data_IF_194873988429
#
_entry.id   IF_194873988429
#
_cell.length_a   1.000
_cell.length_b   1.000
_cell.length_c   1.000
_cell.angle_alpha   90.00
_cell.angle_beta   90.00
_cell.angle_gamma   90.00
#
_symmetry.space_group_name_H-M   'P 1'
#
loop_
_entity.id
_entity.type
_entity.pdbx_description
1 polymer ?
#
# COMPACT_ATOMS: atom_id res chain seq x y z
N UNK A 1 23.80 16.09 6.09
CA UNK A 1 23.21 15.70 4.99
C UNK A 1 22.98 17.04 4.37
N UNK A 2 23.63 17.22 2.49
CA UNK A 2 22.76 18.28 1.40
C UNK A 2 21.36 18.34 1.63
N UNK A 3 21.42 19.75 1.41
CA UNK A 3 19.68 20.45 1.30
C UNK A 3 18.90 19.68 0.06
N UNK A 4 19.57 19.36 -1.01
CA UNK A 4 19.00 18.38 -2.56
C UNK A 4 18.81 17.08 -1.93
N UNK A 5 19.71 16.35 -1.14
CA UNK A 5 20.04 14.93 -0.88
C UNK A 5 18.31 14.76 0.10
N UNK A 6 18.16 15.99 0.85
CA UNK A 6 17.16 15.67 1.99
C UNK A 6 15.39 16.10 1.56
N UNK A 7 15.60 16.57 0.02
CA UNK A 7 14.60 16.79 -1.01
C UNK A 7 14.16 15.07 -1.92
N UNK A 8 15.20 14.94 -2.32
CA UNK A 8 15.59 13.57 -3.40
C UNK A 8 15.59 12.67 -2.61
N UNK A 9 15.93 12.36 -1.83
CA UNK A 9 15.70 10.99 -0.55
C UNK A 9 14.22 10.69 -0.53
N UNK A 10 13.52 11.17 0.34
CA UNK A 10 12.13 11.08 0.26
C UNK A 10 11.25 10.95 -1.19
N UNK A 11 11.53 11.59 -1.40
CA UNK A 11 10.74 11.78 -3.00
C UNK A 11 10.92 10.65 -4.01
N UNK A 12 11.93 10.08 -3.97
CA UNK A 12 12.70 9.10 -4.50
C UNK A 12 12.01 7.29 -3.77
N UNK A 13 11.94 7.09 -2.64
CA UNK A 13 11.47 6.67 -2.28
C UNK A 13 9.98 6.46 -2.19
N UNK A 14 9.32 7.46 -2.30
CA UNK A 14 8.12 7.68 -2.33
C UNK A 14 7.40 7.08 -4.22
N UNK A 15 8.10 7.49 -5.21
CA UNK A 15 8.52 6.86 -6.43
C UNK A 15 8.14 5.76 -6.68
N UNK A 16 9.35 5.13 -5.74
CA UNK A 16 9.24 3.74 -5.84
C UNK A 16 8.28 2.74 -4.88
N UNK A 17 7.63 3.58 -3.84
CA UNK A 17 6.71 2.93 -3.48
C UNK A 17 5.49 2.87 -4.33
N UNK A 18 5.21 3.78 -4.80
CA UNK A 18 4.04 3.69 -5.72
C UNK A 18 4.25 2.63 -7.19
N UNK A 19 5.26 2.94 -7.39
CA UNK A 19 5.77 1.94 -8.90
C UNK A 19 5.88 0.63 -8.41
N UNK A 20 6.00 0.52 -7.37
CA UNK A 20 6.07 -1.23 -6.28
C UNK A 20 4.39 -1.58 -6.09
N UNK A 21 3.59 -0.88 -5.34
CA UNK A 21 2.01 -1.10 -5.40
C UNK A 21 1.15 -0.76 -6.12
N UNK A 22 1.85 0.12 -7.64
CA UNK A 22 1.42 -0.49 -8.96
C UNK A 22 1.06 -1.95 -9.64
N UNK A 23 2.44 -2.56 -9.37
CA UNK A 23 2.84 -4.12 -9.42
C UNK A 23 2.02 -4.79 -8.72
N UNK A 24 2.16 -4.53 -7.00
CA UNK A 24 1.41 -5.37 -6.29
C UNK A 24 -0.06 -5.43 -6.14
N UNK A 25 -0.63 -4.17 -7.05
CA UNK A 25 -2.60 -4.26 -7.19
C UNK A 25 -2.58 -5.14 -8.43
N UNK A 26 -1.70 -5.07 -9.57
CA UNK A 26 -1.74 -6.22 -10.69
C UNK A 26 -1.61 -7.25 -10.39
N UNK A 27 -0.79 -7.46 -10.09
CA UNK A 27 -0.47 -9.07 -9.32
C UNK A 27 -1.04 -9.79 -8.46
N UNK A 28 -2.17 -8.71 -7.53
CA UNK A 28 -3.36 -9.40 -6.28
C UNK A 28 -4.43 -10.03 -6.94
N UNK A 29 -4.55 -9.06 -8.35
CA UNK A 29 -6.21 -9.73 -8.77
C UNK A 29 -6.23 -9.98 -10.11
N UNK A 30 -5.19 -9.95 -11.16
CA UNK A 30 -4.90 -10.84 -11.93
C UNK A 30 -4.68 -12.12 -11.98
N UNK A 31 -5.39 -13.20 -12.70
CA UNK A 31 -5.02 -14.35 -13.12
C UNK A 31 -3.91 -14.62 -13.56
N UNK A 32 -2.52 -15.56 -13.78
CA UNK A 32 -1.53 -15.59 -14.31
C UNK A 32 -1.47 -16.44 -15.57
N UNK A 33 -2.50 -16.47 -16.61
CA UNK A 33 -2.41 -17.49 -17.18
C UNK A 33 -1.13 -18.34 -18.19
N UNK A 34 0.08 -17.62 -18.06
CA UNK A 34 0.64 -18.29 -18.80
C UNK A 34 1.64 -19.21 -18.08
N UNK A 35 0.76 -19.76 -16.56
CA UNK A 35 1.41 -20.87 -15.86
C UNK A 35 3.08 -20.45 -15.32
N UNK A 36 3.32 -20.04 -15.34
CA UNK A 36 5.17 -19.25 -15.28
C UNK A 36 5.07 -18.46 -13.82
N UNK A 37 5.11 -18.53 -12.71
CA UNK A 37 5.13 -16.80 -11.61
C UNK A 37 4.41 -17.50 -10.41
N UNK A 38 4.32 -16.78 -9.24
CA UNK A 38 4.17 -16.87 -8.22
C UNK A 38 3.71 -15.49 -7.84
N UNK A 39 2.54 -14.96 -8.82
CA UNK A 39 2.00 -13.63 -8.55
C UNK A 39 1.49 -13.47 -7.58
N UNK A 40 0.27 -14.73 -7.10
CA UNK A 40 0.48 -14.16 -5.95
C UNK A 40 0.77 -14.23 -4.36
N UNK A 41 2.08 -14.78 -4.61
CA UNK A 41 2.83 -14.82 -3.44
C UNK A 41 3.76 -13.35 -3.49
N UNK A 42 4.44 -12.88 -5.01
CA UNK A 42 4.91 -11.72 -5.27
C UNK A 42 4.28 -10.78 -4.95
N UNK A 43 2.46 -10.90 -5.03
CA UNK A 43 2.00 -9.10 -4.67
C UNK A 43 2.21 -9.11 -3.02
N UNK A 44 2.00 -9.93 -2.58
CA UNK A 44 2.04 -9.84 -1.02
C UNK A 44 3.39 -9.31 -0.42
N UNK A 45 4.71 -9.63 -1.67
CA UNK A 45 6.01 -9.25 -0.98
C UNK A 45 5.84 -7.76 -1.45
N UNK A 46 5.53 -7.73 -2.70
CA UNK A 46 5.48 -6.32 -3.42
C UNK A 46 4.51 -5.21 -2.94
N UNK A 47 3.36 -5.68 -2.12
CA UNK A 47 2.15 -4.85 -1.21
C UNK A 47 3.24 -4.65 0.09
N UNK A 48 3.73 -5.63 0.91
CA UNK A 48 4.22 -5.10 2.22
C UNK A 48 6.02 -4.27 2.00
N UNK A 49 6.95 -4.52 0.38
CA UNK A 49 7.70 -3.17 0.26
C UNK A 49 7.37 -2.29 -0.10
N UNK A 50 5.95 -2.07 -1.10
CA UNK A 50 5.58 -0.54 -1.26
C UNK A 50 4.94 -0.06 0.37
N UNK A 51 4.89 -0.43 1.45
CA UNK A 51 4.18 0.11 2.36
C UNK A 51 5.46 0.57 3.13
N UNK A 52 6.55 -0.47 3.54
CA UNK A 52 7.77 0.07 4.39
C UNK A 52 8.38 1.02 3.36
N UNK A 53 8.27 1.42 1.71
CA UNK A 53 8.58 2.64 1.80
C UNK A 53 8.16 3.68 1.38
N UNK A 54 7.14 3.29 1.77
CA UNK A 54 6.14 4.66 1.79
C UNK A 54 6.04 5.46 3.29
N UNK A 55 6.00 4.04 4.13
CA UNK A 55 6.11 4.79 5.88
C UNK A 55 7.22 5.61 6.08
N UNK A 56 8.68 4.91 5.39
CA UNK A 56 9.96 5.32 5.92
C UNK A 56 10.07 6.75 4.80
N UNK A 57 9.42 6.98 3.35
CA UNK A 57 9.42 8.20 2.83
C UNK A 57 8.32 9.06 3.80
N UNK A 58 7.56 8.65 4.70
CA UNK A 58 6.84 10.01 5.42
C UNK A 58 8.10 10.50 6.36
N UNK A 59 8.51 9.16 7.16
CA UNK A 59 9.36 9.25 8.17
C UNK A 59 10.91 10.56 7.87
N UNK A 60 11.32 10.01 6.97
CA UNK A 60 12.26 10.88 5.95
C UNK A 60 11.91 12.38 5.78
N UNK A 61 10.46 12.68 4.97
CA UNK A 61 10.50 13.93 4.62
C UNK A 61 10.59 14.81 5.82
N UNK A 62 9.96 14.25 7.54
CA UNK A 62 10.13 14.62 8.51
C UNK A 62 11.77 14.74 9.00
N UNK A 63 12.30 13.96 9.37
CA UNK A 63 13.76 13.21 9.50
C UNK A 63 14.34 12.47 9.16
N UNK A 64 15.17 12.96 8.13
CA UNK A 64 15.87 11.78 7.18
C UNK A 64 16.78 10.61 8.05
N UNK A 65 17.35 11.27 9.10
CA UNK A 65 18.18 10.35 9.88
C UNK A 65 17.44 9.09 10.66
N UNK A 66 15.73 9.41 10.98
CA UNK A 66 15.61 8.40 11.35
C UNK A 66 14.97 7.39 10.37
N UNK A 67 15.44 7.32 9.26
CA UNK A 67 14.99 5.93 8.80
C UNK A 67 16.58 5.03 8.82
N UNK A 68 17.36 5.00 9.34
CA UNK A 68 18.52 4.52 9.70
C UNK A 68 18.73 3.89 10.89
N UNK A 69 18.87 2.59 11.26
CA UNK A 69 18.87 1.64 12.55
C UNK A 69 20.01 2.19 12.98
N UNK A 70 21.15 2.57 12.43
CA UNK A 70 22.75 3.47 13.23
C UNK A 70 23.09 4.42 12.43
N UNK A 71 22.43 5.33 12.43
CA UNK A 71 22.94 7.10 12.00
C UNK A 71 24.15 6.52 11.60
N UNK A 72 24.73 7.16 10.46
CA UNK A 72 26.24 7.25 10.23
C UNK A 72 26.79 8.34 11.41
N UNK A 73 27.93 7.52 11.37
CA UNK A 73 29.01 8.75 12.79
C UNK A 73 29.41 9.65 12.35
N UNK A 74 29.20 10.23 11.27
CA UNK A 74 29.12 11.85 11.33
C UNK A 74 28.29 12.62 11.50
N UNK A 75 26.95 12.91 12.75
CA UNK A 75 26.16 12.93 12.99
C UNK A 75 26.03 14.26 12.19
N UNK A 76 26.40 15.24 12.32
CA UNK A 76 26.47 16.71 11.19
C UNK A 76 26.17 17.09 10.00
N UNK A 77 27.35 15.89 9.28
CA UNK A 77 26.79 15.70 7.66
C UNK A 77 27.31 14.74 7.17
N UNK A 78 26.50 13.48 7.69
CA UNK A 78 27.09 11.97 6.18
C UNK A 78 27.09 12.65 4.76
N UNK A 79 28.21 12.05 4.14
CA UNK A 79 27.90 12.12 2.67
C UNK A 79 27.20 10.71 2.19
N UNK A 80 27.10 10.25 1.00
CA UNK A 80 26.48 9.67 0.28
C UNK A 80 27.04 8.35 0.93
N UNK A 81 28.55 8.17 0.90
CA UNK A 81 28.96 6.81 1.04
C UNK A 81 28.81 6.31 2.69
N UNK A 82 28.70 7.13 3.26
CA UNK A 82 28.10 7.09 4.93
C UNK A 82 26.75 6.59 4.95
N UNK A 83 26.05 7.39 3.98
CA UNK A 83 24.26 6.82 3.83
C UNK A 83 24.26 5.52 3.60
N UNK A 84 24.67 5.11 2.05
CA UNK A 84 24.97 3.64 1.09
C UNK A 84 25.30 2.21 2.19
N UNK A 85 26.05 2.94 3.07
CA UNK A 85 26.73 1.47 4.11
C UNK A 85 25.64 1.75 5.37
N UNK A 86 24.36 2.59 5.76
CA UNK A 86 24.00 2.04 6.73
C UNK A 86 22.88 1.48 6.49
N UNK A 87 22.18 0.71 7.53
CA UNK A 87 21.09 -0.17 7.52
C UNK A 87 19.91 0.75 7.71
N UNK A 88 18.82 0.60 7.11
CA UNK A 88 17.69 0.93 7.39
C UNK A 88 16.63 0.45 8.31
N UNK A 89 15.79 0.93 8.68
CA UNK A 89 14.74 0.14 9.97
C UNK A 89 14.19 -1.00 9.82
N UNK A 90 14.52 -1.35 10.28
CA UNK A 90 13.36 -3.07 10.07
C UNK A 90 11.82 -2.63 9.97
N UNK A 91 11.32 -3.43 8.82
CA UNK A 91 9.90 -3.18 8.73
C UNK A 91 8.96 -3.12 10.46
N UNK A 92 9.18 -3.61 11.30
CA UNK A 92 8.41 -3.91 12.63
C UNK A 92 8.67 -2.70 13.26
N UNK A 93 9.38 -2.23 13.09
CA UNK A 93 9.76 -1.11 13.84
C UNK A 93 8.99 0.40 13.48
N UNK A 94 8.95 0.31 12.35
CA UNK A 94 8.04 1.28 11.17
C UNK A 94 6.73 1.95 12.10
N UNK A 95 6.13 0.69 12.68
CA UNK A 95 4.56 1.81 13.07
C UNK A 95 4.85 2.78 14.09
N UNK A 96 5.71 2.28 14.89
CA UNK A 96 6.08 3.21 16.08
C UNK A 96 6.79 4.66 16.14
N UNK A 97 7.79 4.25 15.20
CA UNK A 97 8.96 5.39 14.52
C UNK A 97 7.57 6.58 13.52
N UNK A 98 6.58 5.93 12.72
CA UNK A 98 5.64 6.93 11.98
C UNK A 98 5.00 7.79 12.90
N UNK A 99 3.89 7.37 13.90
CA UNK A 99 3.71 7.99 14.82
C UNK A 99 4.49 8.61 15.63
N UNK A 100 5.37 8.25 16.20
CA UNK A 100 6.86 8.97 16.67
C UNK A 100 7.02 10.46 16.15
N UNK A 101 7.61 10.37 14.57
CA UNK A 101 8.19 11.44 13.85
C UNK A 101 6.66 11.86 13.20
N UNK A 102 5.50 11.86 13.53
CA UNK A 102 4.75 12.23 12.31
C UNK A 102 3.15 13.15 13.25
N UNK A 103 3.33 12.37 14.48
CA UNK A 103 2.24 13.00 15.15
C UNK A 103 0.72 12.14 15.27
N UNK A 104 0.79 11.08 13.72
CA UNK A 104 0.00 10.68 13.58
C UNK A 104 -0.28 8.86 13.40
N UNK A 105 -1.82 8.20 14.20
CA UNK A 105 -1.86 7.04 14.66
C UNK A 105 -1.25 6.24 13.33
N UNK A 106 -1.07 5.02 13.77
CA UNK A 106 -0.17 4.37 12.32
C UNK A 106 -1.91 3.18 11.74
N UNK A 107 -2.26 3.47 10.47
CA UNK A 107 -3.18 2.45 10.18
C UNK A 107 -3.26 0.91 10.60
N UNK A 108 -4.39 -0.02 10.87
CA UNK A 108 -4.99 -0.92 10.83
C UNK A 108 -3.33 -1.21 11.36
N UNK A 109 -2.69 -1.61 12.53
CA UNK A 109 -1.70 -2.51 12.50
C UNK A 109 -1.68 -3.71 12.92
N UNK A 110 -2.80 -4.25 12.94
CA UNK A 110 -3.10 -5.86 12.76
C UNK A 110 -2.85 -5.71 11.30
N UNK A 111 -3.29 -5.54 10.14
CA UNK A 111 -2.98 -6.01 9.16
C UNK A 111 -1.59 -5.75 8.56
N UNK A 112 -1.09 -4.58 9.44
CA UNK A 112 0.66 -4.27 8.99
C UNK A 112 1.53 -5.46 9.41
N UNK A 113 0.65 -5.88 10.76
CA UNK A 113 1.86 -7.17 11.02
C UNK A 113 1.57 -8.14 9.95
N UNK A 114 0.52 -8.73 10.32
CA UNK A 114 -0.16 -9.88 9.38
C UNK A 114 0.88 -9.99 8.20
N UNK A 115 0.75 -8.81 7.20
CA UNK A 115 1.48 -8.46 5.72
C UNK A 115 3.05 -9.29 6.08
N UNK A 116 3.40 -8.43 7.21
CA UNK A 116 5.02 -8.82 7.10
C UNK A 116 5.65 -9.75 7.53
N UNK A 117 4.40 -10.54 8.29
CA UNK A 117 4.09 -12.11 9.02
C UNK A 117 4.41 -12.74 7.67
N UNK A 118 3.34 -13.20 6.59
CA UNK A 118 3.20 -13.50 5.41
C UNK A 118 4.22 -13.04 4.41
N UNK A 119 5.12 -11.93 4.16
CA UNK A 119 6.35 -11.62 3.30
C UNK A 119 6.92 -12.63 4.04
N UNK A 120 7.68 -12.42 5.26
CA UNK A 120 8.31 -13.14 5.69
C UNK A 120 8.37 -14.64 5.68
N UNK A 121 7.08 -15.15 5.62
CA UNK A 121 7.48 -16.49 5.73
C UNK A 121 7.04 -16.44 3.96
N UNK A 122 6.68 -15.93 3.42
CA UNK A 122 7.05 -16.76 2.09
C UNK A 122 8.03 -16.21 1.35
N UNK A 123 8.92 -15.62 1.93
CA UNK A 123 10.70 -15.24 1.82
C UNK A 123 11.39 -16.34 1.97
N UNK A 124 11.15 -16.46 2.78
CA UNK A 124 12.39 -17.23 3.89
C UNK A 124 11.91 -18.71 4.17
N UNK A 125 10.56 -19.10 4.28
CA UNK A 125 10.08 -20.64 4.58
C UNK A 125 9.18 -21.02 3.42
N UNK A 126 8.29 -21.89 3.28
CA UNK A 126 7.28 -21.88 2.47
C UNK A 126 5.79 -21.23 2.61
N UNK A 127 5.48 -21.07 1.40
CA UNK A 127 4.29 -20.43 1.70
C UNK A 127 3.04 -21.17 1.99
N UNK A 128 2.10 -20.61 3.09
CA UNK A 128 0.97 -21.42 3.47
C UNK A 128 0.11 -22.27 2.64
N UNK A 129 -0.52 -23.26 2.77
CA UNK A 129 -1.33 -24.37 2.41
C UNK A 129 -2.76 -22.96 2.23
N UNK A 130 -3.50 -22.93 1.30
CA UNK A 130 -4.85 -22.46 1.25
C UNK A 130 -5.10 -20.81 1.33
N UNK A 131 -4.14 -19.94 1.81
CA UNK A 131 -4.05 -18.61 1.48
C UNK A 131 -4.60 -17.88 0.46
N UNK A 132 -5.40 -17.27 0.81
CA UNK A 132 -6.08 -16.47 -0.72
C UNK A 132 -4.62 -14.90 -1.00
N UNK A 133 -3.63 -15.25 -1.15
CA UNK A 133 -2.70 -14.29 -1.25
C UNK A 133 -2.74 -12.90 -1.89
N UNK A 134 -3.36 -12.71 -2.81
CA UNK A 134 -3.68 -11.57 -3.67
C UNK A 134 -4.65 -10.96 -2.86
N UNK A 135 -6.02 -11.62 -2.27
CA UNK A 135 -6.85 -10.91 -1.27
C UNK A 135 -5.72 -10.19 0.21
N UNK A 136 -4.42 -10.94 0.45
CA UNK A 136 -3.75 -10.77 1.48
C UNK A 136 -3.37 -9.45 1.18
N UNK A 137 -2.65 -9.35 0.15
CA UNK A 137 -2.02 -8.09 -0.39
C UNK A 137 -3.39 -7.09 -0.58
N UNK A 138 -4.32 -7.20 -0.97
CA UNK A 138 -5.15 -6.45 -1.40
C UNK A 138 -5.42 -5.49 -0.20
N UNK A 139 -6.11 -6.66 0.83
CA UNK A 139 -6.20 -5.84 2.64
C UNK A 139 -4.79 -5.45 2.55
N UNK A 140 -4.14 -5.63 2.81
CA UNK A 140 -2.58 -4.79 3.53
C UNK A 140 -2.28 -3.48 2.30
N UNK A 141 -2.77 -3.20 1.20
CA UNK A 141 -2.37 -2.51 0.53
C UNK A 141 -3.77 -1.27 0.77
N UNK A 142 -4.76 -1.95 1.25
CA UNK A 142 -6.40 -0.96 1.16
C UNK A 142 -6.30 -0.77 2.93
N UNK A 143 -5.84 -0.83 3.60
CA UNK A 143 -5.81 -1.13 4.69
C UNK A 143 -4.97 -0.27 5.46
N UNK A 144 -3.37 -0.39 5.17
CA UNK A 144 -2.34 0.26 5.66
C UNK A 144 -1.85 1.12 4.75
N UNK A 145 -1.64 0.85 2.78
CA UNK A 145 -1.07 1.72 2.37
C UNK A 145 -1.53 2.77 1.67
N UNK A 146 -3.43 2.75 1.54
CA UNK A 146 -4.41 3.35 1.12
C UNK A 146 -4.63 4.89 1.92
N UNK A 147 -4.79 4.51 3.03
CA UNK A 147 -4.85 5.43 4.21
C UNK A 147 -3.58 6.19 4.45
N UNK A 148 -2.40 5.88 4.41
CA UNK A 148 -1.13 6.51 4.61
C UNK A 148 -1.03 7.51 3.33
N UNK A 149 -1.15 6.87 1.90
CA UNK A 149 -1.32 7.90 1.13
C UNK A 149 -2.00 8.88 0.73
N UNK A 150 -3.19 8.75 1.14
CA UNK A 150 -3.93 9.41 1.01
C UNK A 150 -3.64 10.74 2.72
N UNK A 151 -4.02 10.46 3.97
CA UNK A 151 -3.43 10.95 4.81
C UNK A 151 -1.86 12.33 4.28
N UNK A 152 -0.81 11.65 3.67
CA UNK A 152 0.25 11.97 4.00
C UNK A 152 -0.07 12.79 2.57
N UNK A 153 -0.58 12.41 1.14
CA UNK A 153 0.01 13.38 -0.11
C UNK A 153 -1.29 13.40 -0.30
N UNK A 154 -2.36 12.54 -0.27
CA UNK A 154 -4.13 13.10 -1.02
C UNK A 154 -3.42 12.21 -2.60
N UNK A 155 -2.71 11.36 -2.42
CA UNK A 155 -3.30 10.08 -3.40
C UNK A 155 -3.93 8.84 -2.85
N UNK A 156 -4.53 8.28 -3.58
CA UNK A 156 -5.19 6.71 -3.50
C UNK A 156 -5.01 6.21 -4.13
N UNK A 157 -4.59 4.76 -3.55
CA UNK A 157 -4.12 3.49 -3.56
C UNK A 157 -4.62 2.48 -5.06
N UNK A 158 -5.88 3.01 -4.97
CA UNK A 158 -7.01 2.43 -6.25
C UNK A 158 -6.28 3.22 -7.56
N UNK A 159 -5.59 4.27 -8.25
CA UNK A 159 -5.15 5.36 -8.67
C UNK A 159 -3.28 4.78 -9.19
N UNK A 160 -3.49 3.97 -8.58
CA UNK A 160 -1.94 2.61 -9.66
C UNK A 160 -2.78 1.43 -9.66
N UNK A 161 -3.47 1.61 -10.28
CA UNK A 161 -3.54 0.26 -11.16
C UNK A 161 -3.28 0.64 -12.83
N UNK A 162 -2.98 -0.71 -13.25
CA UNK A 162 -2.14 -1.26 -14.65
C UNK A 162 -3.63 -2.13 -15.26
N UNK A 163 -4.22 -1.77 -14.65
CA UNK A 163 -5.85 -2.30 -15.41
C UNK A 163 -5.72 -1.68 -17.20
N UNK A 164 -6.65 -2.77 -18.23
CA UNK A 164 -6.62 -2.28 -19.40
C UNK A 164 -8.12 -3.12 -19.78
N UNK A 165 -8.73 -2.64 -19.90
CA UNK A 165 -9.35 -1.25 -19.36
C UNK A 165 -9.01 -0.85 -17.99
N UNK A 166 -8.69 0.56 -17.94
CA UNK A 166 -8.90 0.78 -16.09
C UNK A 166 -10.19 0.80 -15.25
N UNK A 167 -9.61 -0.10 -13.85
CA UNK A 167 -10.07 0.21 -12.92
C UNK A 167 -11.17 -1.14 -12.94
N UNK A 168 -11.33 -1.82 -14.35
CA UNK A 168 -12.37 -2.75 -14.24
C UNK A 168 -12.22 -4.01 -13.64
N UNK A 169 -10.89 -4.59 -13.38
CA UNK A 169 -10.64 -5.89 -12.62
C UNK A 169 -10.61 -5.30 -11.66
N UNK A 170 -9.50 -4.82 -11.25
CA UNK A 170 -9.09 -4.32 -9.57
C UNK A 170 -10.26 -3.84 -8.93
N UNK A 171 -11.55 -2.88 -9.36
CA UNK A 171 -12.45 -2.45 -8.45
C UNK A 171 -13.67 -3.57 -8.55
N UNK A 172 -13.96 -4.44 -9.17
CA UNK A 172 -14.75 -5.85 -9.41
C UNK A 172 -13.97 -6.53 -7.80
N UNK A 173 -12.73 -6.64 -8.58
CA UNK A 173 -12.12 -7.63 -7.47
C UNK A 173 -11.40 -7.11 -5.95
N UNK A 174 -11.94 -5.95 -5.78
CA UNK A 174 -12.16 -5.21 -4.52
C UNK A 174 -13.27 -5.55 -3.67
N UNK A 175 -14.37 -5.24 -4.40
CA UNK A 175 -15.81 -5.14 -4.31
C UNK A 175 -16.29 -6.91 -3.84
N UNK A 176 -15.74 -7.81 -4.44
CA UNK A 176 -15.95 -9.27 -4.45
C UNK A 176 -15.17 -9.64 -3.26
N UNK A 177 -14.25 -9.04 -2.67
CA UNK A 177 -13.66 -9.59 -1.73
C UNK A 177 -13.90 -8.81 -0.38
N UNK A 178 -14.91 -7.83 -0.40
CA UNK A 178 -15.44 -7.08 0.32
C UNK A 178 -14.66 -5.82 1.04
N UNK A 179 -13.23 -5.50 0.26
CA UNK A 179 -11.91 -4.86 0.74
C UNK A 179 -12.50 -3.28 0.59
N UNK A 180 -12.75 -2.41 1.92
CA UNK A 180 -13.05 -1.08 1.69
C UNK A 180 -11.85 0.15 1.30
N UNK A 181 -12.04 0.53 0.68
CA UNK A 181 -10.95 1.70 -0.34
C UNK A 181 -11.95 3.26 -0.25
N UNK A 182 -10.51 3.79 -0.32
CA UNK A 182 -10.32 5.37 -0.66
C UNK A 182 -10.87 5.46 -2.51
N UNK A 183 -11.54 6.46 -2.11
CA UNK A 183 -11.84 6.77 -4.32
C UNK A 183 -11.62 8.23 -3.90
N UNK A 184 -11.06 8.26 -5.47
CA UNK A 184 -10.60 9.34 -6.19
C UNK A 184 -11.40 9.97 -7.06
N UNK A 185 -11.68 10.96 -7.57
CA UNK A 185 -12.55 11.40 -8.50
C UNK A 185 -12.30 10.98 -9.73
N UNK A 186 -11.42 10.43 -9.95
CA UNK A 186 -11.03 10.17 -11.27
C UNK A 186 -11.26 7.98 -11.53
N UNK A 187 -11.78 7.76 -10.32
CA UNK A 187 -11.71 6.37 -9.86
C UNK A 187 -13.42 6.66 -10.23
N UNK A 188 -14.10 7.47 -9.31
CA UNK A 188 -15.37 7.33 -8.61
C UNK A 188 -16.35 6.72 -9.75
N UNK A 189 -16.43 7.18 -10.94
CA UNK A 189 -17.33 6.82 -11.92
C UNK A 189 -17.07 4.87 -12.32
N UNK A 190 -16.08 4.70 -12.47
CA UNK A 190 -15.92 3.26 -12.62
C UNK A 190 -16.56 2.38 -11.35
N UNK A 191 -16.39 3.06 -9.69
CA UNK A 191 -16.16 1.87 -8.75
C UNK A 191 -17.83 2.27 -8.76
N UNK A 192 -18.57 3.41 -8.94
CA UNK A 192 -20.15 3.21 -9.03
C UNK A 192 -20.53 2.01 -9.74
N UNK A 193 -20.35 2.05 -11.18
CA UNK A 193 -20.53 1.07 -12.19
C UNK A 193 -20.77 -0.65 -11.32
N UNK A 194 -19.15 -0.56 -10.61
CA UNK A 194 -19.27 -1.84 -10.24
C UNK A 194 -20.40 -2.51 -8.84
N UNK A 195 -20.51 -1.21 -8.03
CA UNK A 195 -21.23 -1.44 -7.06
C UNK A 195 -22.81 -1.54 -7.60
N UNK A 196 -23.29 -0.52 -8.23
CA UNK A 196 -24.68 -0.99 -8.91
C UNK A 196 -24.96 -2.50 -9.35
N UNK A 197 -23.69 -2.79 -10.39
CA UNK A 197 -23.50 -4.17 -11.07
C UNK A 197 -23.73 -5.22 -10.00
N UNK A 198 -23.58 -5.08 -8.74
CA UNK A 198 -23.59 -6.08 -7.47
C UNK A 198 -24.78 -6.57 -6.31
N UNK A 199 -25.28 -5.04 -6.30
CA UNK A 199 -26.58 -4.41 -6.15
C UNK A 199 -27.71 -5.36 -6.55
N UNK A 200 -28.05 -5.26 -8.13
CA UNK A 200 -28.66 -6.11 -8.76
C UNK A 200 -28.83 -7.76 -8.74
N UNK A 201 -27.63 -8.45 -8.08
CA UNK A 201 -27.15 -9.42 -7.39
C UNK A 201 -27.97 -10.15 -6.39
N UNK A 202 -28.37 -9.45 -5.60
CA UNK A 202 -29.32 -9.22 -4.56
C UNK A 202 -29.59 -10.40 -3.35
N UNK A 203 -27.96 -10.11 -2.70
CA UNK A 203 -27.32 -10.93 -1.24
C UNK A 203 -27.77 -9.53 -0.13
N UNK A 204 -28.12 -10.14 0.99
CA UNK A 204 -28.62 -9.34 1.95
C UNK A 204 -27.30 -8.97 2.85
N UNK A 205 -26.19 -9.94 3.10
CA UNK A 205 -24.70 -9.73 3.81
C UNK A 205 -23.57 -8.34 3.00
N UNK A 206 -24.17 -8.21 1.89
CA UNK A 206 -23.58 -7.16 1.04
C UNK A 206 -24.09 -5.71 0.87
N UNK A 207 -25.34 -5.59 2.20
CA UNK A 207 -26.06 -4.29 2.14
C UNK A 207 -25.25 -3.22 2.80
N UNK A 208 -24.23 -3.54 4.26
CA UNK A 208 -23.42 -3.26 4.85
C UNK A 208 -22.05 -2.14 4.02
N UNK A 209 -21.82 -3.76 3.41
CA UNK A 209 -20.57 -3.38 2.19
C UNK A 209 -20.87 -1.41 1.64
N UNK A 210 -21.82 -2.11 0.81
CA UNK A 210 -22.59 -1.57 -0.26
C UNK A 210 -22.64 -0.39 0.09
N UNK A 211 -23.45 0.09 1.18
CA UNK A 211 -23.87 1.33 1.98
C UNK A 211 -22.54 2.26 2.22
N UNK A 212 -21.54 1.55 3.13
CA UNK A 212 -20.51 2.28 3.49
C UNK A 212 -19.61 2.83 1.84
N UNK A 213 -19.72 1.82 0.73
CA UNK A 213 -18.96 2.23 -0.53
C UNK A 213 -19.74 2.90 -0.97
N UNK A 214 -20.81 3.08 -1.36
CA UNK A 214 -22.04 4.01 -2.06
C UNK A 214 -21.34 5.18 -1.03
N UNK A 215 -21.67 5.54 -0.05
CA UNK A 215 -21.50 6.89 0.49
C UNK A 215 -20.38 7.63 0.06
N UNK A 216 -19.64 6.82 0.15
CA UNK A 216 -17.80 7.32 0.03
C UNK A 216 -17.32 7.93 -1.23
N UNK A 217 -17.97 7.13 -2.26
CA UNK A 217 -18.52 7.32 -3.86
C UNK A 217 -19.21 8.35 -3.94
N UNK A 218 -19.78 8.57 -3.28
CA UNK A 218 -21.23 10.17 -3.63
C UNK A 218 -20.87 11.07 -3.20
N UNK A 219 -19.66 10.98 -1.89
CA UNK A 219 -19.10 12.05 -1.28
C UNK A 219 -17.79 12.68 -2.20
N UNK A 220 -17.16 11.90 -2.81
CA UNK A 220 -16.18 12.47 -3.87
C UNK A 220 -16.67 13.07 -4.83
N UNK A 221 -18.53 12.38 -5.28
CA UNK A 221 -18.39 12.75 -6.95
C UNK A 221 -19.18 14.52 -6.62
N UNK A 222 -19.12 14.74 -4.90
CA UNK A 222 -19.85 16.08 -4.84
C UNK A 222 -18.49 17.16 -4.32
N UNK A 223 -17.38 16.61 -4.58
CA UNK A 223 -16.16 17.92 -4.74
C UNK A 223 -15.86 18.11 -5.88
#
# INVERSE_FOLDING_TARGET
MDQQLRKAIPQHMRNMATGVLAMANYTAHICNYAGFGRWPEFSVIHAAHAVELLVKARIAEEHPMLIFKHPPKKLHAPDLEDLLRSRTIDYKDLPHLYSATTGMPFPNLEEFNELGALRNRIQHFLPPPSVDFGGAALTGIYAVADPILNACWGDYAIDYNEDDPPYDYLVETLIHRKINFLVSSGSAASVLAGLQALEKQGNSEDDKYLSVMQERVSQTLLM
#
